data_IF_566800475634
#
_entry.id   IF_566800475634
#
_cell.length_a   1.000
_cell.length_b   1.000
_cell.length_c   1.000
_cell.angle_alpha   90.00
_cell.angle_beta   90.00
_cell.angle_gamma   90.00
#
_symmetry.space_group_name_H-M   'P 1'
#
loop_
_entity.id
_entity.type
_entity.pdbx_description
1 polymer ?
#
# COMPACT_ATOMS: atom_id res chain seq x y z
N UNK A 1 4.43 -9.41 5.23
CA UNK A 1 3.51 -8.82 5.34
C UNK A 1 3.96 -6.99 5.91
N UNK A 2 3.62 -6.39 5.23
CA UNK A 2 4.34 -4.99 5.74
C UNK A 2 3.08 -3.97 5.79
N UNK A 3 3.11 -3.55 7.10
CA UNK A 3 1.63 -2.73 7.51
C UNK A 3 1.97 -0.62 7.29
N UNK A 4 0.98 -0.21 6.45
CA UNK A 4 1.20 0.95 6.11
C UNK A 4 -0.28 1.53 6.79
N UNK A 5 -0.10 1.99 7.56
CA UNK A 5 -0.53 2.88 8.76
C UNK A 5 -0.29 4.16 9.04
N UNK A 6 -2.13 4.75 9.20
CA UNK A 6 -1.68 6.08 9.63
C UNK A 6 -2.40 7.41 8.50
N UNK A 7 -3.27 8.70 8.63
CA UNK A 7 -3.75 9.43 7.68
C UNK A 7 -3.44 9.59 6.33
N UNK A 8 -2.28 9.52 6.12
CA UNK A 8 -1.78 8.76 4.31
C UNK A 8 -1.48 7.83 4.00
N UNK A 9 -1.59 6.51 4.61
CA UNK A 9 -1.57 5.17 4.37
C UNK A 9 -1.97 5.20 2.73
N UNK A 10 -3.24 5.55 2.44
CA UNK A 10 -3.49 5.49 0.78
C UNK A 10 -2.97 6.40 -0.17
N UNK A 11 -2.29 7.34 0.51
CA UNK A 11 -1.34 8.15 -0.58
C UNK A 11 0.00 7.16 -0.98
N UNK A 12 0.44 6.98 0.44
CA UNK A 12 1.58 6.32 0.53
C UNK A 12 1.42 5.06 -0.41
N UNK A 13 0.47 4.34 -0.43
CA UNK A 13 0.32 3.59 -1.57
C UNK A 13 -0.26 3.48 -2.89
N UNK A 14 -0.90 4.44 -3.19
CA UNK A 14 -1.13 5.22 -4.22
C UNK A 14 0.41 5.49 -5.19
N UNK A 15 1.12 6.14 -4.56
CA UNK A 15 2.73 6.32 -5.16
C UNK A 15 3.07 5.40 -5.95
N UNK A 16 2.62 4.77 -6.15
CA UNK A 16 3.03 3.13 -6.80
C UNK A 16 2.16 2.55 -7.05
N UNK A 17 0.85 2.50 -6.53
CA UNK A 17 -0.18 1.51 -6.70
C UNK A 17 -1.17 2.13 -7.57
N UNK A 18 -1.81 1.72 -8.52
CA UNK A 18 -2.41 2.12 -9.85
C UNK A 18 -3.94 2.47 -9.31
N UNK A 19 -4.44 1.34 -8.02
CA UNK A 19 -5.70 1.35 -7.86
C UNK A 19 -6.39 2.84 -7.08
N UNK A 20 -7.71 2.92 -7.23
CA UNK A 20 -8.28 4.22 -6.20
C UNK A 20 -8.51 3.12 -5.47
N UNK A 21 -7.80 4.01 -3.84
CA UNK A 21 -8.12 3.56 -2.43
C UNK A 21 -8.96 4.29 -1.55
N UNK A 22 -9.40 4.88 -2.24
CA UNK A 22 -10.96 5.67 -1.66
C UNK A 22 -11.33 4.48 -0.93
N UNK A 23 -12.18 5.54 0.01
CA UNK A 23 -13.20 3.93 0.33
C UNK A 23 -14.72 3.40 0.06
N UNK A 24 -14.91 4.36 -0.61
CA UNK A 24 -15.62 3.98 -1.65
C UNK A 24 -15.86 2.97 -2.87
N UNK A 25 -14.52 2.99 -3.48
CA UNK A 25 -13.83 1.88 -3.74
C UNK A 25 -12.93 1.11 -3.91
N UNK A 26 -12.47 0.92 -2.64
CA UNK A 26 -11.44 0.24 -1.99
C UNK A 26 -11.91 -0.55 0.07
N UNK A 27 -13.36 -0.61 0.30
CA UNK A 27 -13.78 -0.75 1.38
C UNK A 27 -12.65 -1.45 2.30
N UNK A 28 -13.42 -0.86 4.15
CA UNK A 28 -12.35 -2.29 4.82
C UNK A 28 -12.33 -3.06 4.46
N UNK A 29 -11.66 -4.04 4.74
CA UNK A 29 -12.15 -6.40 4.40
C UNK A 29 -11.79 -6.03 2.23
N UNK A 30 -11.62 -5.10 1.95
CA UNK A 30 -11.44 -5.14 0.01
C UNK A 30 -9.82 -5.62 0.39
N UNK A 31 -9.53 -6.10 -0.59
CA UNK A 31 -8.17 -7.21 -0.84
C UNK A 31 -8.53 -7.38 -2.70
N UNK A 32 -7.16 -7.14 -2.95
CA UNK A 32 -6.69 -6.91 -4.39
C UNK A 32 -5.44 -7.66 -4.86
N UNK A 33 -4.73 -8.79 -5.87
CA UNK A 33 -3.57 -8.30 -6.53
C UNK A 33 -3.78 -7.29 -7.11
N UNK A 34 -2.59 -6.55 -7.29
CA UNK A 34 -2.31 -5.35 -7.83
C UNK A 34 -0.50 -5.37 -8.08
N UNK A 35 -0.33 -4.03 -9.05
CA UNK A 35 1.24 -3.60 -8.57
C UNK A 35 1.87 -2.49 -8.24
N UNK A 36 2.94 -2.70 -7.40
CA UNK A 36 3.26 -1.60 -6.80
C UNK A 36 4.82 -1.19 -6.97
N UNK A 37 4.63 0.00 -7.85
CA UNK A 37 6.31 0.33 -8.85
C UNK A 37 6.41 -1.21 -9.87
N UNK A 38 7.61 -1.37 -9.29
CA UNK A 38 8.06 -3.20 -10.01
C UNK A 38 7.56 -4.38 -9.63
N UNK A 39 6.62 -4.22 -8.49
CA UNK A 39 6.44 -5.60 -8.07
C UNK A 39 4.92 -5.78 -7.75
N UNK A 40 4.70 -7.18 -8.15
CA UNK A 40 3.15 -7.61 -7.64
C UNK A 40 3.22 -7.81 -6.26
N UNK A 41 1.71 -7.43 -6.03
CA UNK A 41 1.44 -7.13 -4.23
C UNK A 41 0.20 -8.16 -4.57
N UNK A 42 -0.19 -8.37 -2.64
CA UNK A 42 -1.48 -8.52 -2.72
C UNK A 42 -2.03 -7.37 -1.26
N UNK A 43 -2.90 -6.33 -1.60
CA UNK A 43 -3.09 -5.37 -0.82
C UNK A 43 -4.60 -6.05 -0.10
N UNK A 44 -4.51 -5.59 1.07
CA UNK A 44 -5.80 -5.66 1.66
C UNK A 44 -6.03 -4.41 2.77
N UNK A 45 -6.99 -4.02 2.89
CA UNK A 45 -7.88 -2.61 4.12
C UNK A 45 -7.89 -3.21 5.25
N UNK A 46 -7.20 -3.18 6.54
CA UNK A 46 -7.68 -3.93 8.09
C UNK A 46 -8.67 -2.71 8.44
N UNK A 47 -8.22 -1.44 8.01
CA UNK A 47 -9.16 -0.39 8.72
C UNK A 47 -9.21 0.49 7.85
N UNK A 48 -10.20 2.15 8.02
CA UNK A 48 -10.01 3.15 7.56
C UNK A 48 -9.03 3.76 6.67
N UNK A 49 -7.64 3.30 7.58
CA UNK A 49 -6.36 4.19 7.15
C UNK A 49 -5.31 2.86 7.40
N UNK A 50 -5.30 1.96 7.36
CA UNK A 50 -4.81 0.38 7.77
C UNK A 50 -4.74 -0.07 6.63
N UNK A 51 -3.38 -0.74 5.98
CA UNK A 51 -3.29 -1.44 4.87
C UNK A 51 -2.36 -2.54 5.11
N UNK A 52 -2.53 -4.04 4.50
CA UNK A 52 -0.92 -5.01 4.80
C UNK A 52 -1.33 -5.06 3.11
N UNK A 53 0.48 -5.13 2.74
CA UNK A 53 0.67 -5.28 2.08
C UNK A 53 1.51 -6.43 1.62
N UNK A 54 1.43 -7.55 1.18
CA UNK A 54 2.30 -9.02 0.50
C UNK A 54 2.85 -8.86 -0.47
N UNK A 55 4.19 -9.14 -0.57
CA UNK A 55 5.17 -9.47 -1.70
C UNK A 55 5.34 -10.34 -1.50
N UNK A 56 6.34 -10.99 -2.58
CA UNK A 56 7.32 -12.05 -2.90
C UNK A 56 8.27 -11.06 -2.31
N UNK A 57 8.72 -12.65 -1.37
CA UNK A 57 10.13 -12.51 -0.27
C UNK A 57 11.68 -11.78 -0.85
N UNK A 58 11.89 -12.09 -2.00
CA UNK A 58 12.99 -11.13 -2.50
C UNK A 58 12.54 -9.59 -3.01
N UNK A 59 11.68 -9.69 -3.32
CA UNK A 59 11.23 -8.16 -3.18
C UNK A 59 10.70 -7.29 -1.89
N UNK A 60 10.75 -7.86 -0.87
CA UNK A 60 10.51 -7.29 0.29
C UNK A 60 10.91 -5.78 0.45
N UNK A 61 12.49 -5.94 0.71
CA UNK A 61 13.40 -4.82 0.85
C UNK A 61 13.34 -3.42 -0.28
N UNK A 62 12.69 -4.02 -1.31
CA UNK A 62 12.50 -2.97 -2.73
C UNK A 62 10.63 -2.46 -2.27
N UNK A 63 9.52 -3.23 -2.12
CA UNK A 63 8.80 -2.67 -1.41
C UNK A 63 8.74 -2.10 0.13
N UNK A 64 9.76 -2.52 1.07
CA UNK A 64 9.68 -1.76 2.43
C UNK A 64 10.34 -0.27 2.13
N UNK A 65 11.50 0.13 1.23
CA UNK A 65 11.98 0.85 1.03
C UNK A 65 11.50 1.86 0.44
N UNK A 66 10.32 1.19 -0.97
CA UNK A 66 9.72 2.66 -1.81
C UNK A 66 8.46 2.80 -1.00
N UNK A 67 7.65 1.98 -0.02
CA UNK A 67 6.47 2.46 0.95
C UNK A 67 7.60 3.30 2.23
N UNK A 68 8.67 3.40 2.30
CA UNK A 68 9.33 4.25 3.75
C UNK A 68 9.65 5.48 2.51
N UNK A 69 9.79 5.59 1.44
CA UNK A 69 10.30 6.73 0.41
C UNK A 69 8.85 7.50 0.63
N UNK A 70 7.63 7.30 0.01
CA UNK A 70 6.59 7.24 -0.47
C UNK A 70 5.63 7.81 0.90
N UNK A 71 6.24 7.22 2.66
CA UNK A 71 5.46 7.98 3.59
C UNK A 71 5.98 9.26 3.60
N UNK A 72 7.55 9.58 3.63
CA UNK A 72 7.83 10.88 3.85
C UNK A 72 7.34 12.04 3.04
N UNK A 73 6.89 11.30 1.49
CA UNK A 73 6.60 12.38 0.57
C UNK A 73 5.21 12.60 0.65
N UNK A 74 4.11 11.82 1.09
CA UNK A 74 2.69 11.11 1.46
C UNK A 74 2.77 12.35 3.12
N UNK A 75 3.72 12.57 3.68
CA UNK A 75 3.41 13.62 5.14
C UNK A 75 3.40 14.74 4.75
N UNK A 76 4.66 15.54 3.72
CA UNK A 76 5.05 16.62 3.78
C UNK A 76 3.84 17.46 3.06
#
# INVERSE_FOLDING_TARGET
AISVIGPAAAATINSGCPQDLSLDVFPVGAASRTILGKAEIVLLRTATDAFRVECWRSFSDYVFTFLSEAAGDAAA
#
